data_IF_596293296842
#
_entry.id   IF_596293296842
#
_cell.length_a   1.000
_cell.length_b   1.000
_cell.length_c   1.000
_cell.angle_alpha   90.00
_cell.angle_beta   90.00
_cell.angle_gamma   90.00
#
_symmetry.space_group_name_H-M   'P 1'
#
loop_
_entity.id
_entity.type
_entity.pdbx_description
1 polymer ?
#
# COMPACT_ATOMS: atom_id res chain seq x y z
N UNK A 1 -26.78 25.87 -37.94
CA UNK A 1 -27.95 24.91 -38.39
C UNK A 1 -27.39 23.80 -39.63
N UNK A 2 -26.18 23.64 -39.75
CA UNK A 2 -25.50 21.82 -40.44
C UNK A 2 -25.26 21.20 -39.12
N UNK A 3 -24.82 20.65 -38.65
CA UNK A 3 -24.69 19.92 -37.16
C UNK A 3 -25.80 18.42 -37.16
N UNK A 4 -27.15 19.25 -37.31
CA UNK A 4 -27.99 18.76 -36.69
C UNK A 4 -28.47 17.77 -38.45
N UNK A 5 -28.07 18.09 -38.97
CA UNK A 5 -28.12 17.11 -40.78
C UNK A 5 -27.29 15.79 -40.54
N UNK A 6 -25.83 16.04 -40.31
CA UNK A 6 -25.17 14.85 -39.86
C UNK A 6 -25.73 13.82 -38.44
N UNK A 7 -26.03 14.59 -37.40
CA UNK A 7 -26.67 13.97 -36.60
C UNK A 7 -27.54 12.68 -36.72
N UNK A 8 -28.99 13.13 -37.46
CA UNK A 8 -29.79 12.67 -38.36
C UNK A 8 -29.19 11.39 -38.88
N UNK A 9 -28.11 11.36 -40.09
CA UNK A 9 -27.36 10.75 -40.30
C UNK A 9 -26.84 9.38 -39.92
N UNK A 10 -26.31 10.01 -38.76
CA UNK A 10 -25.55 8.83 -37.92
C UNK A 10 -26.78 8.07 -36.65
N UNK A 11 -27.79 8.64 -36.50
CA UNK A 11 -28.44 8.36 -35.75
C UNK A 11 -29.62 6.99 -36.38
N UNK A 12 -29.71 7.28 -37.54
CA UNK A 12 -30.14 6.40 -38.61
C UNK A 12 -29.15 5.58 -38.80
N UNK A 13 -28.03 5.42 -38.50
CA UNK A 13 -26.86 3.99 -38.74
C UNK A 13 -27.00 3.63 -37.16
N UNK A 14 -27.66 3.93 -36.28
CA UNK A 14 -27.35 4.07 -34.62
C UNK A 14 -25.98 4.00 -34.45
N UNK A 15 -25.08 5.19 -35.26
CA UNK A 15 -23.78 5.48 -34.80
C UNK A 15 -23.65 6.42 -33.70
N UNK A 16 -22.93 6.68 -33.24
CA UNK A 16 -22.77 7.95 -32.25
C UNK A 16 -21.22 7.88 -31.92
N UNK A 17 -20.80 9.20 -33.17
CA UNK A 17 -19.33 9.48 -33.06
C UNK A 17 -18.46 9.68 -32.13
N UNK A 18 -19.28 10.60 -30.91
CA UNK A 18 -18.63 10.70 -29.94
C UNK A 18 -18.18 9.94 -28.80
N UNK A 19 -19.31 9.22 -28.98
CA UNK A 19 -19.22 8.01 -28.36
C UNK A 19 -18.31 7.23 -28.34
N UNK A 20 -17.99 6.66 -29.63
CA UNK A 20 -16.39 6.08 -29.97
C UNK A 20 -15.65 6.79 -29.95
N UNK A 21 -15.53 8.20 -29.93
CA UNK A 21 -13.92 8.76 -29.49
C UNK A 21 -13.75 9.12 -28.14
N UNK A 22 -15.09 9.03 -27.41
CA UNK A 22 -14.79 8.63 -25.74
C UNK A 22 -14.39 7.64 -25.13
N UNK A 23 -15.08 6.41 -26.21
CA UNK A 23 -14.14 4.98 -25.79
C UNK A 23 -13.01 4.91 -26.34
N UNK A 24 -12.33 5.43 -27.58
CA UNK A 24 -10.67 5.39 -27.57
C UNK A 24 -9.95 6.46 -26.79
N UNK A 25 -10.56 7.49 -26.43
CA UNK A 25 -9.96 8.60 -25.26
C UNK A 25 -9.72 7.62 -24.15
N UNK A 26 -10.94 6.72 -23.30
CA UNK A 26 -10.44 6.39 -22.44
C UNK A 26 -9.85 5.23 -22.31
N UNK A 27 -9.32 4.17 -23.38
CA UNK A 27 -8.80 3.19 -23.80
C UNK A 27 -7.42 3.86 -23.37
N UNK A 28 -6.87 4.69 -24.29
CA UNK A 28 -5.40 5.27 -23.75
C UNK A 28 -5.41 5.86 -23.14
N UNK A 29 -5.73 6.30 -21.95
CA UNK A 29 -5.73 6.96 -20.62
C UNK A 29 -5.11 5.68 -19.63
N UNK A 30 -6.33 4.53 -19.78
CA UNK A 30 -6.59 3.45 -19.23
C UNK A 30 -5.25 2.90 -19.39
N UNK A 31 -4.36 3.03 -20.66
CA UNK A 31 -3.38 2.24 -21.12
C UNK A 31 -2.03 3.00 -20.50
N UNK A 32 -2.18 4.12 -20.34
CA UNK A 32 -0.95 5.19 -19.86
C UNK A 32 -0.80 4.62 -18.39
N UNK A 33 -2.11 4.71 -17.89
CA UNK A 33 -1.94 4.62 -16.22
C UNK A 33 -1.51 3.05 -15.99
N UNK A 34 -1.81 2.13 -16.73
CA UNK A 34 -1.71 0.94 -16.60
C UNK A 34 0.18 0.61 -16.82
N UNK A 35 0.20 1.16 -17.94
CA UNK A 35 1.87 1.42 -18.02
C UNK A 35 3.14 2.05 -17.55
N UNK A 36 2.80 3.14 -16.73
CA UNK A 36 3.09 3.66 -15.53
C UNK A 36 3.97 3.26 -13.88
N UNK A 37 1.79 2.55 -14.05
CA UNK A 37 1.56 1.25 -12.46
C UNK A 37 3.46 0.34 -13.26
N UNK A 38 3.19 0.17 -14.17
CA UNK A 38 4.42 -1.39 -14.25
C UNK A 38 5.75 -1.28 -13.89
N UNK A 39 5.87 0.31 -14.97
CA UNK A 39 7.48 0.72 -15.04
C UNK A 39 7.71 1.05 -13.43
N UNK A 40 6.98 1.70 -12.70
CA UNK A 40 6.94 1.73 -10.95
C UNK A 40 7.52 0.37 -9.83
N UNK A 41 6.24 -0.40 -10.98
CA UNK A 41 6.75 -1.70 -10.05
C UNK A 41 8.04 -1.95 -10.59
N UNK A 42 8.35 -2.29 -11.55
CA UNK A 42 9.65 -2.21 -12.65
C UNK A 42 10.83 -2.10 -12.00
N UNK A 43 10.59 -1.01 -12.22
CA UNK A 43 11.85 0.18 -11.20
C UNK A 43 12.28 -0.33 -9.71
N UNK A 44 11.16 -0.29 -9.12
CA UNK A 44 10.88 -0.47 -7.50
C UNK A 44 12.19 -1.65 -6.87
N UNK A 45 11.80 -3.01 -7.76
CA UNK A 45 12.35 -4.62 -8.08
C UNK A 45 13.45 -4.41 -8.61
N UNK A 46 13.86 -3.96 -9.26
CA UNK A 46 15.43 -3.57 -10.45
C UNK A 46 16.50 -3.17 -9.03
N UNK A 47 15.74 -1.85 -8.70
CA UNK A 47 16.54 -0.59 -7.91
C UNK A 47 16.78 -1.20 -6.53
N UNK A 48 16.09 -1.97 -6.03
CA UNK A 48 15.75 -2.69 -4.45
C UNK A 48 15.47 -1.52 -3.61
N UNK A 49 14.79 -0.64 -3.88
CA UNK A 49 14.65 0.69 -3.34
C UNK A 49 13.43 0.76 -2.12
N UNK A 50 12.99 -0.39 -1.81
CA UNK A 50 12.39 -0.69 -0.11
C UNK A 50 13.02 -0.49 0.68
N UNK A 51 12.03 0.59 1.57
CA UNK A 51 12.30 0.80 2.83
C UNK A 51 13.32 2.41 2.62
N UNK A 52 13.73 2.70 1.61
CA UNK A 52 14.26 3.94 1.39
C UNK A 52 14.22 5.11 0.94
N UNK A 53 14.79 6.59 1.44
CA UNK A 53 14.93 7.98 0.77
C UNK A 53 14.69 7.78 -0.66
N UNK A 54 15.54 6.58 -1.55
CA UNK A 54 15.37 6.70 -2.84
C UNK A 54 13.88 6.24 -3.45
N UNK A 55 12.93 5.45 -2.59
CA UNK A 55 12.00 4.73 -3.51
C UNK A 55 10.99 6.32 -3.14
N UNK A 56 10.89 7.37 -2.68
CA UNK A 56 10.40 8.12 -2.70
C UNK A 56 11.08 9.26 -3.72
N UNK A 57 12.25 9.50 -4.32
CA UNK A 57 12.69 10.37 -5.31
C UNK A 57 12.44 9.27 -6.53
N UNK A 58 12.46 7.89 -6.27
CA UNK A 58 11.86 7.35 -8.12
C UNK A 58 10.44 7.92 -8.02
N UNK A 59 9.35 7.46 -7.50
CA UNK A 59 8.26 7.94 -7.32
C UNK A 59 7.54 9.16 -7.78
N UNK A 60 8.47 10.01 -7.41
CA UNK A 60 8.65 11.48 -7.68
C UNK A 60 9.04 11.96 -9.39
N UNK A 61 9.77 11.36 -9.51
CA UNK A 61 10.61 10.90 -11.25
C UNK A 61 10.09 10.64 -11.40
N UNK A 62 9.19 9.25 -11.43
CA UNK A 62 7.91 8.89 -12.66
C UNK A 62 7.28 9.55 -12.44
N UNK A 63 6.66 9.98 -11.52
CA UNK A 63 5.56 11.12 -11.55
C UNK A 63 5.32 12.18 -12.26
N UNK A 64 6.54 12.72 -12.34
CA UNK A 64 7.10 14.04 -13.25
C UNK A 64 6.87 13.45 -14.49
N UNK A 65 7.56 12.15 -15.22
CA UNK A 65 7.72 11.50 -16.52
C UNK A 65 6.15 11.11 -17.10
N UNK A 66 5.75 11.17 -15.86
CA UNK A 66 4.26 11.16 -16.26
C UNK A 66 3.22 12.03 -16.73
N UNK A 67 3.39 13.11 -16.07
CA UNK A 67 2.64 14.38 -15.90
C UNK A 67 3.06 14.65 -17.45
N UNK A 68 4.54 14.87 -18.04
CA UNK A 68 4.42 15.39 -19.53
C UNK A 68 4.34 14.32 -20.01
N UNK A 69 4.45 13.29 -20.16
CA UNK A 69 3.46 12.32 -21.09
C UNK A 69 2.36 12.57 -21.31
N UNK A 70 1.48 12.50 -20.46
CA UNK A 70 0.15 12.94 -20.54
C UNK A 70 -0.26 14.12 -20.54
N UNK A 71 0.50 15.00 -20.37
CA UNK A 71 0.11 16.66 -21.17
C UNK A 71 0.38 16.55 -22.42
N UNK A 72 1.17 15.94 -22.90
CA UNK A 72 1.51 15.97 -24.08
C UNK A 72 0.46 14.45 -25.09
N UNK A 73 0.18 13.92 -24.74
CA UNK A 73 -1.27 13.08 -25.35
C UNK A 73 -2.29 13.66 -25.20
N UNK A 74 -2.68 14.07 -23.83
CA UNK A 74 -4.03 14.65 -23.74
C UNK A 74 -4.00 15.98 -24.68
N UNK A 75 -2.99 16.68 -25.30
CA UNK A 75 -2.73 17.91 -26.46
C UNK A 75 -3.16 17.06 -27.81
N UNK A 76 -2.49 16.18 -28.09
CA UNK A 76 -2.42 15.64 -29.70
C UNK A 76 -4.38 14.58 -29.25
N UNK A 77 -4.68 13.99 -28.22
CA UNK A 77 -5.73 13.39 -28.46
C UNK A 77 -6.84 14.32 -28.63
N UNK A 78 -6.92 15.43 -27.79
CA UNK A 78 -7.77 16.71 -27.98
C UNK A 78 -7.83 17.21 -29.96
N UNK A 79 -6.99 17.04 -30.64
CA UNK A 79 -6.59 17.53 -31.96
C UNK A 79 -6.99 16.52 -32.32
N UNK A 80 -6.97 14.99 -32.16
CA UNK A 80 -7.01 13.79 -32.99
C UNK A 80 -8.63 13.95 -32.81
N UNK A 81 -9.57 14.37 -31.37
CA UNK A 81 -11.15 14.45 -31.61
C UNK A 81 -11.24 15.44 -32.29
N UNK A 82 -10.60 16.46 -32.47
CA UNK A 82 -11.56 18.22 -33.50
C UNK A 82 -10.96 17.52 -34.72
N UNK A 83 -10.54 16.56 -34.94
CA UNK A 83 -9.87 15.97 -36.39
C UNK A 83 -11.07 15.23 -36.83
N UNK A 84 -11.52 13.98 -35.80
CA UNK A 84 -12.03 13.07 -36.20
C UNK A 84 -13.72 13.75 -36.16
N UNK A 85 -14.03 14.54 -35.78
CA UNK A 85 -15.18 15.08 -35.57
C UNK A 85 -15.55 15.98 -36.77
N UNK A 86 -14.48 16.77 -37.40
CA UNK A 86 -14.73 17.73 -38.53
C UNK A 86 -14.45 16.72 -39.55
N UNK A 87 -13.80 15.76 -39.30
CA UNK A 87 -13.24 15.40 -40.81
C UNK A 87 -13.74 13.77 -41.69
N UNK A 88 -13.52 13.10 -40.28
CA UNK A 88 -13.80 11.76 -40.19
C UNK A 88 -14.99 11.32 -40.34
N UNK A 89 -15.69 12.45 -39.33
CA UNK A 89 -17.54 12.24 -39.49
C UNK A 89 -18.15 13.29 -39.76
N UNK A 90 -16.95 14.63 -40.59
CA UNK A 90 -18.15 15.04 -41.54
C UNK A 90 -18.67 14.70 -42.19
N UNK A 91 -20.32 14.91 -42.61
CA UNK A 91 -20.98 15.19 -43.40
C UNK A 91 -21.00 16.00 -44.72
N UNK A 92 -20.49 15.53 -46.07
CA UNK A 92 -19.97 16.51 -47.28
C UNK A 92 -21.46 17.17 -47.31
N UNK A 93 -21.61 18.32 -47.53
CA UNK A 93 -22.83 19.05 -48.11
C UNK A 93 -23.14 18.53 -49.11
N UNK A 94 -24.47 18.47 -49.18
CA UNK A 94 -25.35 17.90 -50.27
C UNK A 94 -25.85 16.05 -50.47
N UNK A 95 -24.95 15.35 -49.70
CA UNK A 95 -24.80 14.20 -49.08
C UNK A 95 -26.55 13.73 -48.24
N UNK A 96 -27.28 12.77 -48.64
CA UNK A 96 -28.29 12.71 -47.79
C UNK A 96 -28.41 10.90 -48.58
N UNK A 97 -28.80 10.52 -47.30
CA UNK A 97 -29.24 8.67 -47.23
C UNK A 97 -30.33 8.54 -48.15
N UNK A 98 -30.53 7.69 -49.26
CA UNK A 98 -31.59 7.02 -49.86
C UNK A 98 -32.56 7.30 -48.74
N UNK A 99 -33.98 8.12 -49.15
CA UNK A 99 -34.97 7.54 -48.14
C UNK A 99 -35.50 6.03 -48.64
N UNK A 100 -35.78 5.56 -47.66
CA UNK A 100 -36.23 3.69 -47.27
C UNK A 100 -37.37 3.53 -47.84
N UNK A 101 -37.84 4.13 -49.21
CA UNK A 101 -39.54 4.55 -49.63
C UNK A 101 -39.12 4.28 -50.97
N UNK A 102 -38.30 4.66 -51.79
CA UNK A 102 -38.29 4.67 -53.18
C UNK A 102 -37.47 3.81 -53.94
N UNK A 103 -37.36 2.76 -53.72
CA UNK A 103 -37.05 1.72 -54.80
C UNK A 103 -38.27 1.45 -56.34
N UNK A 104 -37.81 2.44 -57.19
CA UNK A 104 -38.40 2.66 -58.13
C UNK A 104 -37.07 1.91 -58.79
N UNK A 105 -37.70 0.69 -59.45
CA UNK A 105 -37.53 -0.29 -59.98
C UNK A 105 -35.88 -0.32 -61.45
N UNK A 106 -35.63 0.78 -61.68
CA UNK A 106 -35.05 1.55 -62.35
C UNK A 106 -33.49 2.27 -62.40
N UNK A 107 -32.50 1.65 -61.63
CA UNK A 107 -31.18 1.88 -63.04
C UNK A 107 -29.94 1.05 -61.95
N UNK A 108 -29.08 0.59 -62.69
CA UNK A 108 -27.89 -0.39 -62.38
C UNK A 108 -26.85 1.01 -62.38
N UNK A 109 -25.71 0.80 -61.40
CA UNK A 109 -24.71 1.51 -60.71
C UNK A 109 -24.79 2.14 -60.04
N UNK A 110 -24.19 2.22 -58.49
CA UNK A 110 -23.14 1.77 -58.16
C UNK A 110 -23.21 1.82 -56.32
N UNK A 111 -22.53 0.53 -55.79
CA UNK A 111 -22.31 0.91 -54.27
C UNK A 111 -21.42 2.01 -53.69
N UNK A 112 -22.00 3.16 -52.70
CA UNK A 112 -21.10 3.55 -52.45
C UNK A 112 -20.87 2.82 -51.02
N UNK A 113 -19.91 1.82 -51.17
CA UNK A 113 -19.34 1.08 -50.05
C UNK A 113 -19.10 2.53 -48.13
N UNK A 114 -20.06 2.43 -48.02
CA UNK A 114 -20.21 2.77 -46.46
C UNK A 114 -19.77 1.52 -45.67
N UNK A 115 -18.31 1.63 -45.48
CA UNK A 115 -17.79 0.84 -44.54
C UNK A 115 -18.56 0.44 -43.30
N UNK A 116 -19.48 -0.32 -42.66
CA UNK A 116 -19.94 -1.10 -42.01
C UNK A 116 -18.85 -1.22 -40.84
N UNK A 117 -18.19 -0.64 -39.99
CA UNK A 117 -17.42 -0.36 -38.74
C UNK A 117 -17.60 -1.56 -37.79
N UNK A 118 -17.77 -3.01 -38.30
CA UNK A 118 -16.98 -3.53 -36.77
C UNK A 118 -15.87 -3.46 -36.96
N UNK A 119 -15.03 -3.36 -35.68
CA UNK A 119 -13.85 -3.60 -35.36
C UNK A 119 -13.01 -4.06 -36.41
N UNK A 120 -11.85 -3.43 -36.15
CA UNK A 120 -10.84 -3.37 -37.65
C UNK A 120 -10.00 -4.40 -36.33
N UNK A 121 -9.99 -5.87 -36.58
CA UNK A 121 -8.79 -6.76 -36.13
C UNK A 121 -8.35 -7.08 -37.85
N UNK A 122 -7.11 -6.74 -37.40
CA UNK A 122 -6.39 -6.68 -39.20
C UNK A 122 -6.08 -8.39 -39.00
N UNK A 123 -7.21 -8.56 -39.55
CA UNK A 123 -6.57 -10.59 -40.25
C UNK A 123 -6.48 -10.01 -41.97
N UNK A 124 -5.33 -10.25 -41.88
CA UNK A 124 -4.68 -10.17 -43.79
C UNK A 124 -4.98 -11.79 -44.04
N UNK A 125 -6.13 -11.84 -45.02
CA UNK A 125 -6.68 -12.80 -46.04
C UNK A 125 -5.99 -12.59 -47.22
N UNK A 126 -4.75 -13.51 -48.10
CA UNK A 126 -4.73 -13.13 -48.88
C UNK A 126 -5.27 -13.97 -50.44
N UNK A 127 -5.77 -13.16 -51.11
CA UNK A 127 -6.83 -12.64 -52.05
C UNK A 127 -7.27 -13.58 -52.92
N UNK A 128 -6.78 -15.39 -52.73
CA UNK A 128 -6.99 -16.34 -53.65
C UNK A 128 -8.66 -17.30 -53.07
N UNK A 129 -8.85 -16.73 -52.07
CA UNK A 129 -9.79 -17.76 -51.56
C UNK A 129 -11.56 -16.47 -51.11
N UNK A 130 -11.87 -16.14 -52.29
CA UNK A 130 -13.08 -15.45 -53.01
C UNK A 130 -14.25 -16.51 -53.01
N UNK A 131 -14.89 -16.62 -51.54
CA UNK A 131 -15.65 -17.63 -52.42
C UNK A 131 -16.92 -17.04 -52.49
N UNK A 132 -17.38 -17.80 -53.76
CA UNK A 132 -18.59 -17.57 -54.98
C UNK A 132 -19.92 -16.45 -53.76
N UNK A 133 -20.03 -15.62 -54.16
CA UNK A 133 -21.64 -15.13 -52.78
C UNK A 133 -22.62 -15.67 -53.55
N UNK A 134 -22.65 -16.95 -53.45
CA UNK A 134 -24.29 -17.65 -53.69
C UNK A 134 -25.03 -16.72 -52.70
N UNK A 135 -26.12 -16.21 -53.26
CA UNK A 135 -27.62 -15.63 -52.57
C UNK A 135 -27.89 -16.45 -51.53
N UNK A 136 -27.34 -16.59 -50.10
CA UNK A 136 -28.44 -17.19 -49.23
C UNK A 136 -29.94 -16.69 -49.36
N UNK A 137 -30.67 -17.73 -49.64
CA UNK A 137 -32.08 -17.19 -49.68
C UNK A 137 -32.51 -16.86 -48.34
N UNK A 138 -33.66 -15.91 -48.46
CA UNK A 138 -34.15 -14.92 -46.95
C UNK A 138 -34.55 -16.26 -45.86
N UNK A 139 -34.78 -16.92 -46.29
CA UNK A 139 -35.00 -18.45 -45.23
C UNK A 139 -33.73 -18.96 -44.46
N UNK A 140 -32.54 -18.91 -45.48
CA UNK A 140 -31.41 -19.43 -44.13
C UNK A 140 -30.66 -17.93 -43.50
N UNK A 141 -31.01 -17.03 -44.16
CA UNK A 141 -30.71 -15.85 -43.11
C UNK A 141 -31.47 -15.89 -42.19
N UNK A 142 -32.72 -15.96 -42.55
CA UNK A 142 -34.20 -15.65 -41.20
C UNK A 142 -33.10 -16.75 -39.75
N UNK A 143 -32.88 -18.30 -40.40
CA UNK A 143 -32.42 -19.38 -39.71
C UNK A 143 -31.40 -19.13 -39.33
N UNK A 144 -29.66 -18.59 -39.83
CA UNK A 144 -29.08 -17.57 -39.24
C UNK A 144 -29.69 -16.50 -37.77
N UNK A 145 -30.56 -15.72 -38.15
CA UNK A 145 -30.30 -14.81 -37.39
C UNK A 145 -31.40 -15.11 -36.31
N UNK A 146 -32.34 -16.21 -35.91
CA UNK A 146 -32.53 -16.93 -34.78
C UNK A 146 -31.81 -17.76 -34.61
N UNK A 147 -30.31 -18.29 -34.93
CA UNK A 147 -29.27 -19.37 -34.42
C UNK A 147 -28.82 -18.07 -33.28
N UNK A 148 -28.22 -16.69 -33.97
CA UNK A 148 -27.73 -15.59 -33.28
C UNK A 148 -28.79 -15.23 -31.90
N UNK A 149 -29.65 -15.11 -32.00
CA UNK A 149 -31.03 -14.94 -31.17
C UNK A 149 -30.74 -15.89 -29.79
N UNK A 150 -30.54 -16.73 -30.27
CA UNK A 150 -30.73 -18.02 -29.30
C UNK A 150 -29.34 -18.05 -28.75
N UNK A 151 -28.29 -17.58 -29.06
CA UNK A 151 -26.88 -18.01 -28.46
C UNK A 151 -26.51 -16.14 -27.70
N UNK A 152 -27.29 -15.75 -28.06
CA UNK A 152 -27.25 -14.40 -27.77
C UNK A 152 -28.24 -14.41 -25.95
N UNK A 153 -29.17 -14.81 -26.26
CA UNK A 153 -29.89 -15.10 -25.28
C UNK A 153 -29.16 -16.41 -24.04
N UNK A 154 -28.79 -17.21 -24.70
CA UNK A 154 -27.82 -18.44 -23.76
C UNK A 154 -26.77 -17.50 -23.28
N UNK A 155 -25.66 -16.57 -23.90
CA UNK A 155 -25.00 -15.78 -23.46
C UNK A 155 -25.22 -14.98 -21.98
N UNK A 156 -26.18 -14.32 -22.77
CA UNK A 156 -26.95 -13.62 -21.65
C UNK A 156 -27.48 -14.01 -19.99
N UNK A 157 -27.98 -15.40 -20.21
CA UNK A 157 -27.79 -16.40 -19.24
C UNK A 157 -26.74 -16.65 -18.46
N UNK A 158 -25.66 -16.92 -19.12
CA UNK A 158 -24.30 -17.61 -18.44
C UNK A 158 -23.39 -16.08 -17.81
N UNK A 159 -23.75 -14.76 -18.66
CA UNK A 159 -23.10 -13.87 -18.22
C UNK A 159 -23.23 -13.52 -17.03
N UNK A 160 -25.29 -13.47 -16.72
CA UNK A 160 -26.05 -13.11 -15.50
C UNK A 160 -25.34 -14.27 -14.61
N UNK A 161 -24.98 -15.59 -14.74
CA UNK A 161 -24.91 -16.54 -13.71
C UNK A 161 -23.59 -16.15 -13.33
N UNK A 162 -22.35 -16.17 -14.22
CA UNK A 162 -20.98 -15.31 -14.00
C UNK A 162 -21.02 -14.00 -12.81
N UNK A 163 -21.94 -13.43 -13.46
CA UNK A 163 -21.74 -12.07 -12.82
C UNK A 163 -21.89 -12.55 -10.86
N UNK A 164 -23.25 -13.13 -11.10
CA UNK A 164 -23.51 -13.82 -9.67
C UNK A 164 -22.50 -14.25 -8.99
N UNK A 165 -21.76 -15.04 -9.79
CA UNK A 165 -20.22 -15.49 -8.90
C UNK A 165 -19.77 -15.31 -8.53
N UNK A 166 -19.26 -13.83 -9.69
CA UNK A 166 -18.41 -12.67 -9.00
C UNK A 166 -18.81 -12.01 -7.89
N UNK A 167 -19.75 -11.70 -7.58
CA UNK A 167 -20.39 -10.95 -6.14
C UNK A 167 -20.28 -11.86 -5.63
N UNK A 168 -19.83 -12.89 -5.41
CA UNK A 168 -20.76 -14.16 -3.69
C UNK A 168 -19.11 -13.94 -3.41
N UNK A 169 -18.28 -14.08 -4.77
CA UNK A 169 -16.51 -14.16 -4.60
C UNK A 169 -16.14 -13.12 -3.54
N UNK A 170 -16.33 -11.99 -4.05
CA UNK A 170 -16.16 -10.47 -3.75
C UNK A 170 -16.69 -10.55 -2.30
N UNK A 171 -18.00 -10.73 -1.91
CA UNK A 171 -18.76 -11.11 -0.39
C UNK A 171 -17.36 -12.13 0.08
N UNK A 172 -17.57 -13.12 -0.02
CA UNK A 172 -15.97 -14.21 0.93
C UNK A 172 -14.83 -12.89 0.64
N UNK A 173 -14.43 -12.66 -0.09
CA UNK A 173 -13.17 -12.04 -0.25
C UNK A 173 -13.15 -11.03 1.29
N UNK A 174 -14.16 -10.15 1.03
CA UNK A 174 -14.44 -9.02 1.86
C UNK A 174 -14.27 -9.60 3.22
N UNK A 175 -14.91 -10.88 3.55
CA UNK A 175 -15.52 -11.34 5.05
C UNK A 175 -13.74 -11.95 5.02
N UNK A 176 -13.18 -12.82 4.29
CA UNK A 176 -11.61 -13.00 4.22
C UNK A 176 -11.27 -11.69 4.82
N UNK A 177 -10.88 -11.03 4.01
CA UNK A 177 -10.18 -10.21 4.77
C UNK A 177 -10.10 -9.51 6.06
N UNK A 178 -11.92 -9.25 6.60
CA UNK A 178 -11.98 -8.60 7.44
C UNK A 178 -11.84 -9.80 8.74
N UNK A 179 -11.60 -10.82 8.38
CA UNK A 179 -11.40 -12.37 9.86
C UNK A 179 -9.63 -12.08 9.47
N UNK A 180 -8.82 -12.04 8.85
CA UNK A 180 -7.54 -12.11 8.50
C UNK A 180 -7.15 -10.21 9.40
N UNK A 181 -7.73 -9.53 9.40
CA UNK A 181 -7.61 -8.46 9.88
C UNK A 181 -8.05 -8.58 11.72
N UNK A 182 -8.49 -9.10 12.10
CA UNK A 182 -9.27 -9.62 13.22
C UNK A 182 -8.38 -10.59 13.70
N UNK A 183 -7.70 -11.49 13.06
CA UNK A 183 -6.64 -11.86 13.44
C UNK A 183 -5.76 -11.31 13.67
N UNK A 184 -5.01 -10.87 13.06
CA UNK A 184 -4.04 -9.91 13.15
C UNK A 184 -4.04 -9.39 14.54
N UNK A 185 -5.17 -8.35 14.87
CA UNK A 185 -5.29 -7.57 16.06
C UNK A 185 -5.52 -8.41 17.47
N UNK A 186 -5.82 -9.83 17.27
CA UNK A 186 -5.75 -10.34 18.34
C UNK A 186 -4.21 -10.94 18.86
N UNK A 187 -3.28 -11.19 18.01
CA UNK A 187 -2.61 -11.56 17.70
C UNK A 187 -1.26 -10.46 18.49
N UNK A 188 -1.62 -9.44 17.99
CA UNK A 188 -1.03 -8.10 18.79
C UNK A 188 -1.07 -7.92 20.15
N UNK A 189 -2.44 -8.14 20.12
CA UNK A 189 -2.78 -8.31 21.90
C UNK A 189 -2.41 -8.91 22.55
N UNK A 190 -2.25 -9.93 22.11
CA UNK A 190 -1.30 -11.06 22.90
C UNK A 190 -0.32 -11.05 22.88
N UNK A 191 0.40 -10.52 22.30
CA UNK A 191 1.65 -10.32 22.31
C UNK A 191 2.55 -9.12 23.06
N UNK A 192 1.63 -8.20 22.91
CA UNK A 192 1.75 -7.02 23.83
C UNK A 192 1.18 -7.02 25.24
N UNK A 193 0.53 -8.12 25.67
CA UNK A 193 0.02 -8.66 26.91
C UNK A 193 1.17 -9.13 27.50
N UNK A 194 1.52 -10.35 27.05
CA UNK A 194 2.75 -11.50 27.30
C UNK A 194 4.10 -10.75 27.86
N UNK A 195 4.68 -9.75 26.46
CA UNK A 195 5.56 -8.91 26.93
C UNK A 195 5.71 -8.09 28.21
N UNK A 196 4.66 -7.34 28.39
CA UNK A 196 4.51 -6.08 29.73
C UNK A 196 4.12 -7.25 30.78
N UNK A 197 3.51 -8.49 31.11
CA UNK A 197 3.40 -9.57 32.30
C UNK A 197 4.99 -9.83 32.65
N UNK A 198 6.21 -10.24 31.49
CA UNK A 198 7.41 -10.67 32.05
C UNK A 198 8.72 -9.73 32.17
N UNK A 199 8.19 -8.34 31.40
CA UNK A 199 8.67 -7.23 32.11
C UNK A 199 8.67 -6.93 33.48
N UNK A 200 7.02 -6.82 33.59
CA UNK A 200 6.36 -6.48 35.33
C UNK A 200 7.52 -7.34 36.03
N UNK A 201 7.17 -8.59 35.86
CA UNK A 201 7.69 -9.68 37.12
C UNK A 201 9.18 -9.91 37.12
N UNK A 202 9.83 -9.34 35.61
CA UNK A 202 11.41 -9.57 35.61
C UNK A 202 11.79 -8.09 37.12
N UNK A 203 11.18 -6.79 36.60
CA UNK A 203 11.38 -5.82 37.38
C UNK A 203 11.19 -6.01 38.39
N UNK A 204 10.09 -6.88 38.95
CA UNK A 204 9.46 -7.31 40.46
C UNK A 204 11.06 -8.09 41.45
N UNK A 205 10.98 -8.95 40.44
CA UNK A 205 12.52 -9.72 40.98
C UNK A 205 13.74 -9.15 40.80
N UNK A 206 14.28 -8.41 40.09
CA UNK A 206 15.53 -7.09 39.84
C UNK A 206 14.92 -6.50 41.27
N UNK A 207 14.23 -6.04 41.54
CA UNK A 207 13.82 -4.77 42.86
C UNK A 207 14.20 -5.85 44.51
N UNK A 208 13.54 -6.84 43.95
CA UNK A 208 13.77 -7.78 45.53
C UNK A 208 15.00 -8.20 45.62
N UNK A 209 15.81 -8.74 44.44
CA UNK A 209 17.01 -9.20 44.83
C UNK A 209 17.98 -8.23 44.83
N UNK A 210 17.65 -6.76 44.55
CA UNK A 210 18.67 -5.64 45.45
C UNK A 210 18.02 -5.40 46.65
N UNK A 211 16.89 -5.71 47.16
CA UNK A 211 16.85 -5.09 48.50
C UNK A 211 17.35 -6.78 49.38
N UNK A 212 17.39 -7.17 48.56
CA UNK A 212 17.55 -8.74 49.45
C UNK A 212 19.27 -8.36 49.83
N UNK A 213 20.21 -8.43 48.71
CA UNK A 213 21.87 -7.82 48.30
C UNK A 213 21.66 -6.62 49.59
N UNK A 214 21.12 -5.76 49.35
CA UNK A 214 21.49 -4.33 50.44
C UNK A 214 21.47 -4.87 52.07
N UNK A 215 19.99 -6.22 52.20
CA UNK A 215 20.33 -6.48 53.36
C UNK A 215 21.31 -6.97 53.68
N UNK A 216 22.09 -8.17 53.21
CA UNK A 216 23.44 -8.92 53.23
C UNK A 216 24.37 -8.10 53.29
N UNK A 217 24.48 -6.91 52.57
CA UNK A 217 25.55 -5.57 52.91
C UNK A 217 25.61 -5.44 54.46
N UNK A 218 24.17 -4.90 54.17
CA UNK A 218 24.22 -4.09 55.63
C UNK A 218 24.33 -5.32 56.96
N UNK A 219 23.97 -6.16 57.14
CA UNK A 219 24.20 -7.36 58.12
C UNK A 219 25.26 -7.77 57.84
N UNK A 220 26.16 -7.73 56.82
CA UNK A 220 27.39 -8.27 57.06
C UNK A 220 28.52 -6.98 57.54
N UNK A 221 28.33 -5.70 57.46
CA UNK A 221 28.94 -4.30 57.86
C UNK A 221 28.29 -4.77 59.26
N UNK A 222 27.24 -4.45 60.05
CA UNK A 222 26.84 -4.93 61.21
C UNK A 222 27.76 -5.90 62.13
N UNK A 223 28.12 -7.19 61.49
CA UNK A 223 28.55 -8.49 62.19
C UNK A 223 30.08 -7.83 62.50
N UNK A 224 30.34 -7.35 61.08
CA UNK A 224 32.28 -6.62 61.18
C UNK A 224 32.63 -5.58 62.63
N UNK A 225 31.46 -5.50 62.60
CA UNK A 225 31.25 -4.14 63.83
C UNK A 225 31.43 -4.78 65.48
N UNK A 226 30.09 -5.54 65.49
CA UNK A 226 29.92 -6.38 66.42
C UNK A 226 31.44 -7.32 66.80
N UNK A 227 31.98 -7.86 65.80
CA UNK A 227 33.35 -8.12 66.08
C UNK A 227 34.49 -7.90 66.37
N UNK A 228 34.66 -6.25 65.69
CA UNK A 228 35.22 -5.34 66.07
C UNK A 228 35.37 -5.13 67.73
N UNK A 229 34.20 -4.67 68.01
CA UNK A 229 33.61 -4.52 69.42
C UNK A 229 34.03 -5.35 70.70
N UNK A 230 33.69 -6.59 70.27
CA UNK A 230 33.76 -7.76 70.79
C UNK A 230 35.31 -8.18 71.24
N UNK A 231 36.42 -7.82 70.17
CA UNK A 231 37.86 -7.82 70.59
C UNK A 231 38.11 -6.70 71.18
N UNK A 232 37.39 -5.46 71.56
CA UNK A 232 37.81 -4.07 71.57
C UNK A 232 37.98 -4.27 73.30
N UNK A 233 36.08 -5.28 73.52
CA UNK A 233 35.83 -5.67 75.09
C UNK A 233 36.80 -6.33 75.45
N UNK A 234 36.90 -7.43 74.77
CA UNK A 234 38.06 -8.15 75.03
C UNK A 234 39.06 -8.25 75.83
N UNK A 235 39.97 -6.50 74.91
CA UNK A 235 40.94 -6.38 74.89
C UNK A 235 40.84 -5.33 76.36
N UNK A 236 40.04 -4.32 76.62
CA UNK A 236 39.88 -4.13 77.76
C UNK A 236 39.99 -4.64 78.99
N UNK A 237 39.25 -5.91 78.98
CA UNK A 237 38.79 -7.50 79.86
C UNK A 237 40.08 -7.35 80.05
N UNK A 238 40.87 -7.80 79.34
CA UNK A 238 42.63 -8.56 79.61
C UNK A 238 43.28 -7.61 80.44
N UNK A 239 43.44 -6.07 80.00
CA UNK A 239 43.98 -5.12 80.74
C UNK A 239 43.60 -4.38 81.70
N UNK A 240 42.14 -4.82 81.99
CA UNK A 240 41.82 -4.58 83.27
C UNK A 240 42.11 -5.82 84.54
N UNK A 241 42.30 -6.57 84.15
CA UNK A 241 42.67 -8.27 84.75
C UNK A 241 44.27 -8.54 84.72
N UNK A 242 44.82 -7.51 84.06
CA UNK A 242 46.35 -7.46 83.52
C UNK A 242 47.10 -6.53 84.97
N UNK A 243 46.14 -5.33 85.40
CA UNK A 243 46.73 -4.80 86.20
C UNK A 243 47.38 -5.21 87.55
N UNK A 244 48.67 -4.89 88.26
CA UNK A 244 49.41 -5.14 89.29
C UNK A 244 48.54 -4.03 90.05
N UNK A 245 47.60 -5.07 91.68
CA UNK A 245 47.43 -4.13 92.79
C UNK A 245 48.79 -4.01 92.96
N UNK A 246 49.42 -2.70 92.75
CA UNK A 246 50.42 -1.61 92.93
C UNK A 246 50.72 -0.43 93.30
N UNK A 247 50.46 0.23 94.82
CA UNK A 247 50.42 1.64 94.62
C UNK A 247 51.63 2.44 94.33
N UNK A 248 51.29 3.12 93.85
CA UNK A 248 52.11 4.15 93.02
C UNK A 248 51.77 4.97 91.34
N UNK A 249 51.14 6.35 92.22
CA UNK A 249 51.59 7.26 90.81
C UNK A 249 50.49 8.71 91.06
N UNK A 250 50.69 9.02 92.73
CA UNK A 250 50.86 10.32 93.31
C UNK A 250 51.83 10.67 93.81
N UNK A 251 53.01 10.63 92.54
CA UNK A 251 54.68 11.62 93.07
C UNK A 251 54.70 11.58 91.93
N UNK A 252 54.10 12.64 90.65
CA UNK A 252 55.25 14.07 90.29
C UNK A 252 54.86 14.86 90.83
N UNK A 253 55.84 15.68 91.41
CA UNK A 253 55.95 16.75 91.67
C UNK A 253 55.79 17.91 91.18
N UNK A 254 54.77 18.36 91.60
CA UNK A 254 53.44 19.30 90.78
C UNK A 254 54.48 20.46 90.69
N UNK A 255 55.34 21.02 90.87
CA UNK A 255 56.89 21.84 90.34
C UNK A 255 57.42 21.29 88.57
N UNK A 256 57.57 20.15 88.24
CA UNK A 256 57.38 19.60 87.58
C UNK A 256 56.55 19.95 86.35
N UNK A 257 55.55 19.89 86.72
CA UNK A 257 54.14 20.19 85.61
C UNK A 257 53.66 21.51 85.43
N UNK A 258 54.38 22.59 86.44
CA UNK A 258 54.75 23.93 86.13
C UNK A 258 55.26 24.89 85.31
N UNK A 259 56.87 24.01 85.49
CA UNK A 259 57.83 24.22 84.64
C UNK A 259 57.25 24.06 83.05
N UNK A 260 56.83 22.65 83.10
CA UNK A 260 56.80 22.34 81.82
C UNK A 260 55.32 23.31 80.73
N UNK A 261 54.80 24.00 81.79
CA UNK A 261 53.40 24.64 81.63
C UNK A 261 53.88 25.93 80.47
N UNK A 262 54.87 26.85 81.60
CA UNK A 262 55.80 27.94 81.45
C UNK A 262 56.72 27.75 80.24
N UNK A 263 57.10 26.57 79.82
CA UNK A 263 57.83 26.39 79.08
C UNK A 263 57.10 26.64 77.13
N UNK A 264 55.93 26.09 77.34
CA UNK A 264 54.76 25.68 76.14
C UNK A 264 54.68 27.48 76.15
N UNK A 265 54.30 28.02 76.95
CA UNK A 265 53.58 29.50 77.20
C UNK A 265 54.58 30.71 76.47
N UNK A 266 55.76 30.03 76.81
CA UNK A 266 57.03 31.73 75.84
C UNK A 266 57.31 30.83 74.80
N UNK A 267 57.11 30.07 73.79
CA UNK A 267 57.54 29.98 72.73
C UNK A 267 56.21 30.92 71.49
#
# INVERSE_FOLDING_TARGET
MEDSHSESIFDSLNLNPQLFINEVLNIVDDLVDVAFNFFLQEASMLLKTEGTDRSAELSKGISYVRSLIQSTLDQRMQKWEEYCLRVCFGVPKGFSLPKSGDYSDDLYLRPLVLVSQEVCIVMEFSGDDLPELDAFTDAELDEQLNSLRDRLALVGKESAELGRKVCALEGQSFSSKQSAESIDEALQSYLKQDATLLFQDLTNMASEFRARLLNLKRKRIEEIQRDREGRLRARLVDDVLRMPRGNGLFVADLEKLQDFLDEITTS
#
